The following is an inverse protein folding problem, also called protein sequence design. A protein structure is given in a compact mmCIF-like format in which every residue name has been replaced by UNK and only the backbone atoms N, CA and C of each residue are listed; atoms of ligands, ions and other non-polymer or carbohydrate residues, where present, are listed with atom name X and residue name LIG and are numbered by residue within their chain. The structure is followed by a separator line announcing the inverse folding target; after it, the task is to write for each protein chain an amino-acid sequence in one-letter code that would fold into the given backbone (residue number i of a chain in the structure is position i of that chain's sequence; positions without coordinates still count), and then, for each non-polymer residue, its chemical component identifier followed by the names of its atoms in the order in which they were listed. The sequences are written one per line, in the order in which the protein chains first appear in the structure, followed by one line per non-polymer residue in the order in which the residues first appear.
data_IF_922812195272
#
_entry.id   IF_922812195272
#
_cell.length_a   1.000
_cell.length_b   1.000
_cell.length_c   1.000
_cell.angle_alpha   90.00
_cell.angle_beta   90.00
_cell.angle_gamma   90.00
#
_symmetry.space_group_name_H-M   'P 1'
#
loop_
_entity.id
_entity.type
_entity.pdbx_description
1 polymer ?
#
# COMPACT_ATOMS: atom_id res chain seq x y z
N UNK A 1 29.02 18.21 22.49
CA UNK A 1 28.48 18.87 21.78
C UNK A 1 28.78 20.76 22.65
N UNK A 2 28.03 21.31 22.70
CA UNK A 2 27.87 22.09 23.47
C UNK A 2 29.06 22.60 24.74
N UNK A 3 29.55 22.16 25.18
CA UNK A 3 30.52 22.24 26.19
C UNK A 3 32.09 22.39 25.41
N UNK A 4 32.41 22.37 23.99
CA UNK A 4 33.45 22.31 23.40
C UNK A 4 33.55 23.80 22.80
N UNK A 5 32.21 24.52 21.96
CA UNK A 5 32.19 25.40 21.16
C UNK A 5 32.22 26.60 22.16
N UNK A 6 32.24 26.68 23.37
CA UNK A 6 32.55 27.62 24.36
C UNK A 6 33.20 28.02 25.12
N UNK A 7 34.99 27.06 24.94
CA UNK A 7 35.63 27.47 26.04
C UNK A 7 36.21 28.80 25.94
N UNK A 8 35.57 29.84 27.25
CA UNK A 8 35.94 31.06 27.59
C UNK A 8 34.61 31.88 28.06
N UNK A 9 33.53 31.00 27.96
CA UNK A 9 32.50 32.38 28.69
C UNK A 9 31.78 30.87 30.07
N UNK A 10 31.34 31.89 30.90
CA UNK A 10 30.81 30.88 31.73
C UNK A 10 29.60 29.96 31.27
N UNK A 11 30.01 28.39 31.38
CA UNK A 11 28.52 27.53 30.91
C UNK A 11 27.47 28.14 31.33
N UNK A 12 26.44 28.22 30.30
CA UNK A 12 25.28 28.52 31.08
C UNK A 12 25.02 27.39 31.95
N UNK A 13 23.57 27.13 32.73
CA UNK A 13 23.45 26.26 33.71
C UNK A 13 22.44 25.18 32.65
N UNK A 14 21.51 24.03 33.22
CA UNK A 14 20.98 23.39 32.18
C UNK A 14 19.44 24.41 32.02
N UNK A 15 18.48 24.87 33.46
CA UNK A 15 17.67 24.99 33.46
C UNK A 15 17.72 26.24 32.31
N UNK A 16 18.74 27.38 32.40
CA UNK A 16 19.15 28.57 31.51
C UNK A 16 18.94 27.98 30.25
N UNK A 17 19.41 27.18 29.75
CA UNK A 17 19.47 26.69 28.22
C UNK A 17 18.00 26.06 28.21
N UNK A 18 17.33 25.85 29.11
CA UNK A 18 16.19 25.04 28.68
C UNK A 18 15.45 26.45 28.47
N UNK A 19 15.46 27.46 29.44
CA UNK A 19 14.42 28.99 29.40
C UNK A 19 15.11 29.56 27.75
N UNK A 20 16.27 29.67 27.63
CA UNK A 20 16.42 30.10 26.02
C UNK A 20 16.00 29.15 25.04
N UNK A 21 16.14 28.04 25.30
CA UNK A 21 15.15 26.82 24.15
C UNK A 21 13.77 27.24 23.99
N UNK A 22 13.53 27.76 25.14
CA UNK A 22 11.41 27.21 24.98
C UNK A 22 11.31 29.02 24.51
N UNK A 23 12.11 30.26 24.92
CA UNK A 23 12.18 31.58 24.51
C UNK A 23 12.00 31.48 22.98
N UNK A 24 12.98 30.70 22.52
CA UNK A 24 13.18 31.35 21.24
C UNK A 24 12.57 30.12 20.26
N UNK A 25 11.64 28.93 20.81
CA UNK A 25 10.78 28.11 20.29
C UNK A 25 11.83 27.09 19.77
N UNK A 26 13.29 26.63 20.29
CA UNK A 26 14.21 26.19 19.82
C UNK A 26 13.53 24.68 19.87
N UNK A 27 12.48 24.32 20.38
CA UNK A 27 12.07 22.97 21.10
C UNK A 27 12.63 21.94 20.03
N UNK A 28 12.72 20.34 20.10
CA UNK A 28 13.24 19.59 19.30
C UNK A 28 11.90 18.73 19.04
N UNK A 29 11.10 19.00 17.83
CA UNK A 29 9.87 18.18 18.17
C UNK A 29 10.07 16.78 17.52
N UNK A 30 9.54 16.65 19.21
CA UNK A 30 8.79 14.94 19.20
C UNK A 30 9.23 14.12 17.98
N UNK A 31 9.84 13.25 18.03
CA UNK A 31 9.99 11.66 16.89
C UNK A 31 8.59 10.77 17.81
N UNK A 32 7.83 11.07 16.60
CA UNK A 32 6.40 9.80 16.97
C UNK A 32 7.30 8.54 16.71
N UNK A 33 7.21 8.03 17.31
CA UNK A 33 7.65 6.20 17.44
C UNK A 33 6.72 5.70 16.93
N UNK A 34 6.71 5.23 15.60
CA UNK A 34 5.71 4.19 14.91
C UNK A 34 5.28 3.77 15.13
N UNK A 35 4.19 3.21 15.69
CA UNK A 35 3.65 1.70 16.12
C UNK A 35 3.65 0.60 15.25
N UNK A 36 3.67 -1.22 15.69
CA UNK A 36 3.59 -1.98 14.30
C UNK A 36 2.46 -1.85 14.10
N UNK A 37 1.73 -1.78 12.88
CA UNK A 37 0.38 -1.78 12.74
C UNK A 37 0.41 -3.51 11.83
N UNK A 38 0.87 -4.38 11.97
CA UNK A 38 1.02 -6.07 11.18
C UNK A 38 1.67 -6.49 12.29
N UNK A 39 0.76 -7.87 12.82
CA UNK A 39 1.56 -8.79 13.81
C UNK A 39 1.32 -9.72 12.15
N UNK A 40 2.15 -10.34 11.98
CA UNK A 40 2.30 -11.47 10.83
C UNK A 40 2.53 -12.95 11.31
N UNK A 41 2.73 -13.02 12.99
CA UNK A 41 3.54 -14.36 13.54
C UNK A 41 2.25 -15.45 14.16
N UNK A 42 1.08 -14.82 13.75
CA UNK A 42 -0.20 -15.11 14.61
C UNK A 42 -0.28 -16.42 13.96
N UNK A 43 -0.64 -17.52 14.87
CA UNK A 43 -0.87 -18.95 14.52
C UNK A 43 -2.22 -19.11 12.98
N UNK A 44 -2.89 -18.29 13.10
CA UNK A 44 -4.20 -17.80 11.34
C UNK A 44 -4.36 -18.18 10.18
N UNK A 45 -5.02 -18.88 9.79
CA UNK A 45 -4.96 -18.83 8.20
C UNK A 45 -4.21 -18.32 7.00
N UNK A 46 -3.11 -18.55 6.01
CA UNK A 46 -2.65 -17.32 5.71
C UNK A 46 -3.08 -17.74 4.19
N UNK A 47 -3.10 -16.75 3.20
CA UNK A 47 -3.69 -17.16 1.14
C UNK A 47 -2.42 -17.14 0.99
N UNK A 48 -2.55 -17.68 -0.16
CA UNK A 48 -1.34 -17.53 -1.07
C UNK A 48 -1.64 -15.84 -2.29
N UNK A 49 -0.42 -15.50 -2.82
CA UNK A 49 -0.34 -14.48 -3.24
C UNK A 49 -0.74 -14.78 -4.60
N UNK A 50 -2.29 -14.99 -5.21
CA UNK A 50 -2.59 -15.16 -6.58
C UNK A 50 -2.69 -13.58 -7.18
N UNK A 51 -2.43 -12.14 -6.82
CA UNK A 51 -1.59 -10.66 -7.83
C UNK A 51 -0.76 -10.68 -8.25
N UNK A 52 0.11 -11.59 -8.42
CA UNK A 52 1.64 -11.74 -9.25
C UNK A 52 0.89 -11.50 -10.36
N UNK A 53 1.63 -10.77 -11.20
CA UNK A 53 1.70 -10.77 -12.86
C UNK A 53 -0.27 -10.23 -13.00
N UNK A 54 -1.08 -10.12 -12.23
CA UNK A 54 -2.07 -9.57 -12.39
C UNK A 54 -2.59 -7.79 -12.50
N UNK A 55 -2.98 -7.33 -13.56
CA UNK A 55 -3.47 -6.13 -13.49
C UNK A 55 -4.72 -6.07 -13.65
N UNK A 56 -5.41 -5.34 -13.06
CA UNK A 56 -6.99 -4.91 -13.45
C UNK A 56 -7.20 -4.19 -14.61
N UNK A 57 -8.18 -4.67 -14.94
CA UNK A 57 -8.66 -3.81 -16.60
C UNK A 57 -10.18 -3.10 -16.00
N UNK A 58 -10.84 -3.39 -15.27
CA UNK A 58 -11.90 -3.13 -15.00
C UNK A 58 -12.01 -2.73 -13.47
N UNK A 59 -13.45 -1.82 -12.98
CA UNK A 59 -13.64 -1.66 -11.49
C UNK A 59 -14.10 -3.23 -10.97
N UNK A 60 -13.32 -3.40 -9.79
CA UNK A 60 -14.02 -4.58 -8.95
C UNK A 60 -13.52 -5.67 -9.12
N UNK A 61 -11.82 -5.95 -10.22
CA UNK A 61 -11.57 -7.21 -10.04
C UNK A 61 -10.26 -6.74 -9.09
N UNK A 62 -9.93 -5.74 -8.82
CA UNK A 62 -8.53 -6.27 -7.52
C UNK A 62 -9.22 -5.39 -6.20
N UNK A 63 -8.63 -5.07 -4.98
CA UNK A 63 -9.07 -4.59 -4.20
C UNK A 63 -8.16 -5.03 -3.17
N UNK A 64 -7.09 -3.70 -2.89
CA UNK A 64 -5.94 -3.72 -1.81
C UNK A 64 -6.57 -3.44 -0.12
N UNK A 65 -5.93 -3.56 0.16
CA UNK A 65 -6.36 -3.08 1.86
C UNK A 65 -5.55 -3.08 2.99
N UNK A 66 -5.08 -2.04 3.68
CA UNK A 66 -3.95 -1.53 4.57
C UNK A 66 -4.47 -1.18 5.51
N UNK A 67 -3.79 -1.08 6.87
CA UNK A 67 -4.20 -0.50 8.16
C UNK A 67 -3.12 0.76 8.63
N UNK A 68 -3.35 1.71 8.56
CA UNK A 68 -2.30 2.50 8.91
C UNK A 68 -2.72 3.42 10.00
N UNK A 69 -2.16 4.23 11.17
CA UNK A 69 -2.18 4.93 12.38
C UNK A 69 -2.34 6.55 11.91
N UNK A 70 -2.79 7.06 12.62
CA UNK A 70 -2.95 8.25 13.07
C UNK A 70 -3.05 8.94 14.36
N UNK A 71 -1.77 9.60 14.33
CA UNK A 71 -1.65 10.41 15.99
C UNK A 71 -2.75 11.35 16.40
N UNK A 72 -2.98 10.80 17.76
CA UNK A 72 -3.97 11.95 18.62
C UNK A 72 -2.99 12.96 19.84
N UNK A 73 -3.07 13.22 19.76
CA UNK A 73 -2.58 14.34 20.76
C UNK A 73 -3.30 15.13 21.93
N UNK A 74 -2.59 13.99 22.90
CA UNK A 74 -3.75 14.33 24.79
C UNK A 74 -3.07 15.59 25.11
N UNK A 75 -1.81 15.88 24.85
CA UNK A 75 -1.13 17.24 25.09
C UNK A 75 0.17 18.05 24.36
N UNK A 76 0.85 18.49 25.13
CA UNK A 76 2.07 18.93 24.30
C UNK A 76 2.97 17.63 24.03
N UNK A 77 2.96 16.73 24.54
CA UNK A 77 4.14 15.96 24.66
C UNK A 77 3.60 14.48 24.52
N UNK A 78 2.06 13.95 25.05
CA UNK A 78 1.64 13.28 25.28
C UNK A 78 1.18 12.68 24.08
N UNK A 79 0.65 10.94 23.54
CA UNK A 79 0.29 10.75 22.48
C UNK A 79 -0.29 9.30 22.26
N UNK A 80 -1.35 9.38 21.57
CA UNK A 80 -2.08 7.67 21.44
C UNK A 80 -2.28 7.62 19.96
N UNK A 81 -2.23 6.68 19.38
CA UNK A 81 -2.87 6.33 18.10
C UNK A 81 -4.38 6.11 17.90
N UNK A 82 -4.52 6.26 17.11
CA UNK A 82 -5.88 5.63 16.45
C UNK A 82 -5.80 4.59 14.89
N UNK A 83 -6.23 3.80 14.40
CA UNK A 83 -6.00 3.18 13.35
C UNK A 83 -7.19 3.10 12.51
N UNK A 84 -6.55 3.89 11.22
CA UNK A 84 -7.33 4.05 9.78
C UNK A 84 -7.24 2.44 8.77
N UNK A 85 -7.99 1.85 8.32
CA UNK A 85 -8.45 0.68 7.98
C UNK A 85 -9.07 1.00 6.64
N UNK A 86 -8.09 1.17 5.43
CA UNK A 86 -8.61 1.74 3.81
C UNK A 86 -8.70 0.29 2.96
N UNK A 87 -10.00 0.17 2.02
CA UNK A 87 -9.60 -0.67 0.72
C UNK A 87 -10.12 0.26 -0.40
N UNK A 88 -8.91 0.31 -1.42
CA UNK A 88 -9.05 0.40 -2.64
C UNK A 88 -9.17 -0.19 -3.83
N UNK A 89 -10.16 0.22 -4.33
CA UNK A 89 -10.24 -0.47 -5.98
C UNK A 89 -9.23 -0.03 -6.78
N UNK A 90 -7.82 -1.24 -7.32
CA UNK A 90 -6.71 -1.03 -7.43
C UNK A 90 -7.19 -0.21 -9.18
N UNK A 91 -8.00 -0.68 -9.80
CA UNK A 91 -7.76 -0.11 -11.57
C UNK A 91 -8.56 1.28 -11.07
N UNK A 92 -9.52 1.93 -10.65
CA UNK A 92 -9.94 3.16 -10.49
C UNK A 92 -9.09 3.96 -9.70
N UNK A 93 -8.32 3.30 -8.59
CA UNK A 93 -7.44 4.16 -7.11
C UNK A 93 -8.68 4.73 -6.65
N UNK A 94 -9.77 4.36 -6.40
CA UNK A 94 -10.89 4.85 -5.69
C UNK A 94 -10.93 4.28 -4.45
N UNK A 95 -10.82 4.87 -3.07
CA UNK A 95 -11.19 4.44 -1.52
C UNK A 95 -12.47 4.40 -1.86
N UNK A 96 -13.00 3.24 -1.48
CA UNK A 96 -14.33 2.33 -1.30
C UNK A 96 -14.62 1.68 -0.19
N UNK A 97 -14.10 1.17 0.62
CA UNK A 97 -14.10 1.17 2.07
C UNK A 97 -13.30 1.70 3.38
N UNK A 98 -13.41 2.71 4.42
CA UNK A 98 -12.91 3.14 5.54
C UNK A 98 -13.97 2.66 6.76
N UNK A 99 -12.67 2.86 7.71
CA UNK A 99 -13.10 2.53 9.26
C UNK A 99 -12.34 3.05 9.89
N UNK A 100 -12.51 3.97 11.20
CA UNK A 100 -11.73 4.51 12.43
C UNK A 100 -11.53 4.07 13.59
N UNK A 101 -11.32 3.27 14.09
CA UNK A 101 -11.15 2.15 15.54
C UNK A 101 -9.47 2.73 16.28
N UNK A 102 -9.93 3.30 17.63
CA UNK A 102 -8.77 3.26 18.86
C UNK A 102 -8.61 2.10 18.89
N UNK A 103 -7.98 0.90 18.38
CA UNK A 103 -7.19 -0.44 18.46
C UNK A 103 -7.49 -0.70 17.31
N UNK A 104 -6.31 -1.90 17.21
CA UNK A 104 -6.20 -2.94 15.97
C UNK A 104 -7.30 -3.95 16.34
N UNK A 105 -8.28 -3.98 16.39
CA UNK A 105 -9.61 -5.33 16.50
C UNK A 105 -9.69 -5.10 15.06
N UNK A 106 -10.30 -6.49 14.64
CA UNK A 106 -10.97 -6.86 13.94
C UNK A 106 -12.00 -6.22 12.95
N UNK A 107 -12.77 -5.55 14.03
CA UNK A 107 -14.24 -4.38 14.13
C UNK A 107 -13.80 -3.62 13.02
N UNK A 108 -12.75 -2.86 12.92
CA UNK A 108 -12.73 -1.78 12.18
C UNK A 108 -12.24 -2.11 10.45
N UNK A 109 -11.81 -3.42 10.31
CA UNK A 109 -11.59 -3.69 9.08
C UNK A 109 -12.61 -3.95 8.44
N UNK A 110 -13.42 -4.78 9.44
CA UNK A 110 -14.53 -5.40 8.41
C UNK A 110 -16.10 -4.29 8.37
N UNK A 111 -15.75 -3.24 9.42
CA UNK A 111 -16.65 -2.18 8.66
C UNK A 111 -16.33 -1.48 7.45
N UNK A 112 -15.04 -1.54 7.88
CA UNK A 112 -14.52 -0.83 5.95
C UNK A 112 -14.74 -1.88 4.70
N UNK A 113 -14.94 -3.07 5.01
CA UNK A 113 -14.90 -4.08 4.01
C UNK A 113 -16.98 -4.26 3.95
N UNK A 114 -17.51 -3.75 4.99
CA UNK A 114 -18.80 -3.75 4.53
C UNK A 114 -19.46 -2.70 3.97
N UNK A 115 -18.60 -1.96 4.14
CA UNK A 115 -18.50 -0.35 3.18
C UNK A 115 -18.39 -0.80 1.63
N UNK A 116 -16.92 -0.98 1.61
CA UNK A 116 -17.03 -1.42 0.26
C UNK A 116 -17.83 -2.58 -0.35
N UNK A 117 -18.22 -3.57 0.29
CA UNK A 117 -19.44 -4.35 -0.17
C UNK A 117 -20.30 -3.71 -1.10
N UNK A 118 -20.86 -2.63 -0.40
CA UNK A 118 -22.23 -1.90 -1.06
C UNK A 118 -21.85 -1.51 -2.59
N UNK A 119 -20.70 -1.50 -3.20
CA UNK A 119 -19.95 -1.57 -4.86
C UNK A 119 -20.29 -2.53 -5.47
N UNK A 120 -20.40 -3.73 -4.81
CA UNK A 120 -20.96 -5.14 -5.24
C UNK A 120 -22.42 -5.70 -5.36
N UNK A 121 -23.14 -4.80 -4.61
CA UNK A 121 -24.57 -5.51 -4.00
C UNK A 121 -25.25 -5.32 -5.88
N UNK A 122 -25.79 -6.66 -5.59
CA UNK A 122 -26.90 -7.30 -7.25
C UNK A 122 -26.08 -7.59 -8.14
N UNK A 123 -24.59 -7.66 -7.79
CA UNK A 123 -23.48 -7.77 -9.01
C UNK A 123 -23.64 -9.39 -8.97
N UNK A 124 -23.77 -10.05 -10.00
CA UNK A 124 -23.45 -11.61 -10.41
C UNK A 124 -22.34 -11.71 -11.10
N UNK A 125 -21.75 -12.75 -10.96
CA UNK A 125 -20.67 -13.62 -11.27
C UNK A 125 -19.16 -12.74 -10.88
N UNK A 126 -18.91 -12.20 -9.76
CA UNK A 126 -18.08 -11.61 -9.43
C UNK A 126 -16.44 -12.04 -9.17
N UNK A 127 -15.96 -11.29 -10.39
CA UNK A 127 -14.18 -12.01 -10.50
C UNK A 127 -13.22 -11.20 -9.87
N UNK A 128 -13.49 -11.15 -8.23
CA UNK A 128 -13.06 -9.94 -7.16
C UNK A 128 -11.76 -10.70 -6.52
N UNK A 129 -10.59 -10.15 -6.95
CA UNK A 129 -9.89 -10.80 -5.52
C UNK A 129 -9.64 -9.44 -4.21
N UNK A 130 -9.41 -9.71 -3.34
CA UNK A 130 -9.34 -8.53 -2.44
C UNK A 130 -7.92 -9.13 -1.73
N UNK A 131 -7.03 -8.14 -2.05
CA UNK A 131 -5.29 -8.02 -1.53
C UNK A 131 -5.19 -7.72 -0.12
N UNK A 132 -4.51 -7.84 0.74
CA UNK A 132 -3.87 -7.51 1.99
C UNK A 132 -2.44 -8.04 2.27
N UNK A 133 -2.24 -7.69 3.69
CA UNK A 133 -0.47 -8.19 3.87
C UNK A 133 -1.43 -9.29 4.61
N UNK A 134 -0.25 -9.59 5.51
CA UNK A 134 -0.79 -11.17 6.93
C UNK A 134 -1.10 -10.48 7.97
N UNK A 135 -1.37 -9.22 7.77
CA UNK A 135 -2.20 -9.13 9.31
C UNK A 135 -3.33 -9.88 10.32
N UNK A 136 -3.47 -10.12 11.07
CA UNK A 136 -3.95 -10.99 12.21
C UNK A 136 -5.88 -10.61 11.55
N UNK A 137 -5.53 -9.17 11.40
CA UNK A 137 -6.83 -8.82 11.37
C UNK A 137 -7.35 -9.13 10.27
N UNK A 138 -6.64 -9.45 8.61
CA UNK A 138 -7.20 -9.84 7.60
C UNK A 138 -7.53 -11.33 7.62
N UNK A 139 -6.31 -12.20 8.26
CA UNK A 139 -6.90 -13.86 8.88
C UNK A 139 -7.83 -14.14 10.05
N UNK A 140 -8.19 -12.86 10.36
CA UNK A 140 -9.67 -13.42 10.72
C UNK A 140 -10.65 -13.77 10.77
N UNK A 141 -11.41 -14.67 11.70
CA UNK A 141 -12.53 -15.85 10.37
C UNK A 141 -13.45 -15.04 10.51
N UNK A 142 -14.05 -13.89 10.97
CA UNK A 142 -14.79 -12.94 10.81
C UNK A 142 -14.75 -12.45 9.35
N UNK A 143 -13.51 -11.89 8.90
CA UNK A 143 -13.20 -11.04 7.94
C UNK A 143 -12.96 -12.30 7.22
N UNK A 144 -12.40 -13.19 6.76
CA UNK A 144 -12.67 -14.25 5.73
C UNK A 144 -13.72 -14.86 5.54
N UNK A 145 -14.62 -15.08 6.23
CA UNK A 145 -15.84 -15.31 5.86
C UNK A 145 -16.73 -14.64 5.27
N UNK A 146 -16.62 -13.19 5.59
CA UNK A 146 -16.99 -12.10 5.06
C UNK A 146 -16.75 -12.01 3.54
N UNK A 147 -15.98 -11.88 3.18
CA UNK A 147 -15.41 -12.43 1.81
C UNK A 147 -15.74 -13.65 0.92
N UNK A 148 -15.81 -14.58 1.67
CA UNK A 148 -16.26 -15.80 1.25
C UNK A 148 -17.61 -16.06 1.08
N UNK A 149 -18.61 -15.16 2.10
CA UNK A 149 -20.20 -15.37 1.64
C UNK A 149 -20.39 -14.19 0.33
N UNK A 150 -19.73 -13.87 -0.15
CA UNK A 150 -20.01 -12.93 -1.25
C UNK A 150 -18.68 -13.21 -2.17
N UNK A 151 -18.10 -14.44 -2.60
CA UNK A 151 -17.75 -15.30 -3.40
C UNK A 151 -16.21 -13.86 -3.52
N UNK A 152 -15.40 -13.88 -2.93
CA UNK A 152 -14.43 -12.63 -3.23
C UNK A 152 -13.02 -13.66 -3.05
N UNK A 153 -12.25 -13.57 -3.72
CA UNK A 153 -10.91 -14.91 -3.64
C UNK A 153 -9.92 -13.49 -2.96
N UNK A 154 -9.39 -14.53 -2.14
CA UNK A 154 -8.54 -14.10 -1.07
C UNK A 154 -7.13 -14.35 -1.50
N UNK A 155 -6.06 -13.08 -1.44
CA UNK A 155 -5.06 -13.30 -1.19
C UNK A 155 -4.08 -11.68 -0.58
N UNK A 156 -3.43 -12.84 0.14
CA UNK A 156 -1.98 -12.14 0.69
C UNK A 156 -0.64 -11.80 0.69
N UNK A 157 0.00 -10.59 0.87
CA UNK A 157 1.72 -10.74 0.91
C UNK A 157 2.36 -11.94 0.94
N UNK A 158 3.07 -12.70 0.10
CA UNK A 158 4.32 -13.68 1.04
C UNK A 158 5.20 -13.14 1.48
N UNK A 159 5.98 -12.11 1.65
CA UNK A 159 6.66 -11.48 1.94
C UNK A 159 6.51 -10.50 2.71
N UNK A 160 7.35 -10.14 4.07
CA UNK A 160 7.06 -8.38 4.21
C UNK A 160 7.80 -7.76 3.46
N UNK A 161 7.58 -7.32 1.90
CA UNK A 161 8.03 -6.55 0.88
C UNK A 161 7.44 -5.67 0.89
N UNK A 162 7.50 -4.49 1.10
CA UNK A 162 6.36 -3.25 0.69
C UNK A 162 5.98 -3.33 -0.88
N UNK A 163 6.77 -3.89 -1.51
CA UNK A 163 5.96 -3.91 -2.77
C UNK A 163 5.36 -4.78 -3.15
N UNK A 164 4.43 -6.03 -2.28
CA UNK A 164 3.22 -7.08 -2.70
C UNK A 164 2.07 -5.77 -2.53
N UNK A 165 2.18 -4.94 -1.05
CA UNK A 165 1.02 -4.24 -1.49
C UNK A 165 1.31 -2.72 -1.78
N UNK A 166 1.86 -2.10 -3.02
CA UNK A 166 2.78 -1.18 -2.76
C UNK A 166 1.51 0.02 -3.02
N UNK A 167 0.44 -0.41 -3.41
CA UNK A 167 -0.89 0.58 -3.75
C UNK A 167 -1.61 0.94 -2.76
N UNK A 168 -1.83 -0.18 -1.71
CA UNK A 168 -2.51 0.17 -0.41
C UNK A 168 -1.14 1.32 0.60
N UNK A 169 0.13 0.97 0.61
CA UNK A 169 0.96 1.89 1.24
C UNK A 169 1.27 3.07 0.57
N UNK A 170 1.07 3.21 -0.88
CA UNK A 170 0.91 4.60 -1.57
C UNK A 170 -0.28 5.66 -0.86
N UNK A 171 -1.45 4.85 -1.08
CA UNK A 171 -2.50 5.75 -0.55
C UNK A 171 -2.69 6.00 1.15
N UNK A 172 -2.17 5.35 1.96
CA UNK A 172 -1.63 5.38 3.17
C UNK A 172 -0.52 6.82 3.40
N UNK A 173 0.43 7.00 2.46
CA UNK A 173 1.45 7.95 2.44
C UNK A 173 0.55 8.80 1.85
N UNK A 174 -0.63 9.15 0.55
CA UNK A 174 -0.98 9.84 0.53
C UNK A 174 -1.91 10.93 1.36
N UNK A 175 -2.56 10.07 2.06
CA UNK A 175 -3.44 10.29 3.32
C UNK A 175 -2.57 10.95 4.30
N UNK A 176 -1.26 10.47 4.82
CA UNK A 176 -0.73 10.75 5.93
C UNK A 176 0.06 11.84 5.44
N UNK A 177 0.89 11.75 4.66
CA UNK A 177 1.83 13.20 4.53
C UNK A 177 1.39 14.13 3.15
N UNK A 178 0.34 13.87 2.78
CA UNK A 178 -0.17 15.01 1.86
C UNK A 178 -1.44 15.69 2.86
N UNK A 179 -2.48 14.45 2.12
CA UNK A 179 -4.08 15.28 3.01
C UNK A 179 -4.30 15.62 4.01
N UNK A 180 -3.59 14.78 5.48
CA UNK A 180 -3.44 15.50 6.97
C UNK A 180 -2.26 16.01 7.65
N UNK A 181 -1.29 16.17 6.41
CA UNK A 181 -0.05 16.86 6.83
C UNK A 181 -0.44 18.02 7.36
N UNK A 182 0.31 17.92 8.67
CA UNK A 182 0.51 19.49 9.30
C UNK A 182 -1.05 19.57 10.45
N UNK A 183 -2.13 18.85 10.55
CA UNK A 183 -3.20 18.90 10.63
C UNK A 183 -2.70 17.88 12.43
N UNK A 184 -3.03 18.68 13.60
CA UNK A 184 -3.27 18.03 14.66
C UNK A 184 -4.55 17.88 15.90
N UNK A 185 -4.47 16.54 15.78
CA UNK A 185 -6.18 16.13 16.29
C UNK A 185 -5.39 15.72 17.94
N UNK A 186 -6.94 16.16 18.50
CA UNK A 186 -6.86 16.00 20.09
C UNK A 186 -8.34 14.89 20.25
N UNK A 187 -8.96 14.57 19.15
CA UNK A 187 -10.12 13.49 19.40
C UNK A 187 -10.21 12.63 18.65
N UNK A 188 -10.99 11.24 18.22
CA UNK A 188 -10.97 10.81 17.41
C UNK A 188 -11.93 10.86 16.45
N UNK A 189 -12.65 11.57 16.77
CA UNK A 189 -13.83 12.11 16.24
C UNK A 189 -13.77 13.64 15.03
N UNK A 190 -12.54 14.15 15.83
CA UNK A 190 -11.55 14.88 14.81
C UNK A 190 -10.98 14.24 13.51
N UNK A 191 -10.49 13.15 13.71
CA UNK A 191 -9.69 12.74 12.88
C UNK A 191 -10.97 12.14 11.93
N UNK A 192 -12.03 11.61 12.24
CA UNK A 192 -13.36 10.36 11.71
C UNK A 192 -13.57 11.69 10.34
N UNK A 193 -13.73 13.13 10.75
CA UNK A 193 -14.17 14.04 10.11
C UNK A 193 -13.56 14.90 9.35
N UNK A 194 -12.15 14.68 9.79
CA UNK A 194 -11.12 15.37 8.77
C UNK A 194 -10.33 13.82 7.53
N UNK A 195 -10.27 12.34 7.57
CA UNK A 195 -10.60 11.57 7.41
C UNK A 195 -11.45 11.72 5.78
N UNK A 196 -12.84 11.69 6.60
CA UNK A 196 -13.66 11.96 5.66
C UNK A 196 -13.55 12.27 5.17
N UNK A 197 -13.58 14.12 5.01
CA UNK A 197 -13.35 15.16 3.79
C UNK A 197 -12.28 14.57 3.04
N UNK A 198 -10.75 14.61 3.45
CA UNK A 198 -9.80 14.03 2.45
C UNK A 198 -9.80 12.86 2.15
N UNK A 199 -10.95 11.82 2.05
CA UNK A 199 -11.12 10.43 0.79
C UNK A 199 -12.18 11.59 0.22
N UNK A 200 -13.21 11.93 0.62
CA UNK A 200 -14.01 12.72 -0.40
C UNK A 200 -13.28 13.94 -1.79
N UNK A 201 -11.91 14.44 -0.89
CA UNK A 201 -11.42 15.08 -1.58
C UNK A 201 -10.40 14.54 -2.77
N UNK A 202 -9.90 12.99 -2.38
CA UNK A 202 -9.00 12.23 -2.69
C UNK A 202 -10.08 11.24 -4.33
N UNK A 203 -11.27 10.96 -3.90
CA UNK A 203 -11.99 10.50 -4.68
C UNK A 203 -12.67 11.32 -5.64
N UNK A 204 -12.86 12.45 -5.83
CA UNK A 204 -13.76 13.46 -6.53
C UNK A 204 -13.29 14.59 -6.50
N UNK A 205 -11.76 15.20 -6.11
CA UNK A 205 -11.35 16.34 -6.75
C UNK A 205 -10.02 15.84 -7.22
N UNK A 206 -8.85 15.28 -6.53
CA UNK A 206 -7.55 14.84 -7.04
C UNK A 206 -7.17 14.13 -7.89
N UNK A 207 -6.57 15.05 -8.80
CA UNK A 207 -6.05 14.03 -9.79
C UNK A 207 -5.16 13.09 -9.66
N UNK A 208 -5.18 11.93 -10.57
CA UNK A 208 -4.34 10.38 -10.23
C UNK A 208 -3.40 11.13 -11.59
N UNK A 209 -1.63 10.42 -11.38
CA UNK A 209 -1.17 10.47 -12.79
C UNK A 209 -1.03 8.91 -13.66
N UNK A 210 -1.79 7.80 -12.28
CA UNK A 210 -1.81 6.53 -12.90
C UNK A 210 -3.35 6.04 -13.49
N UNK A 211 -3.76 7.14 -13.06
CA UNK A 211 -5.50 6.98 -14.40
C UNK A 211 -5.86 8.47 -14.81
N UNK A 212 -4.78 8.97 -15.96
CA UNK A 212 -4.71 9.83 -16.53
C UNK A 212 -5.03 11.37 -16.78
N UNK A 213 -4.72 11.18 -15.21
CA UNK A 213 -5.12 12.55 -14.64
C UNK A 213 -6.56 12.85 -14.05
N UNK A 214 -7.15 11.97 -14.18
CA UNK A 214 -8.63 12.07 -13.78
C UNK A 214 -8.95 11.49 -12.35
N UNK A 215 -9.90 12.17 -11.51
CA UNK A 215 -10.59 11.57 -10.41
C UNK A 215 -10.66 10.52 -10.34
N UNK A 216 -10.27 9.16 -8.99
CA UNK A 216 -11.10 7.85 -9.16
C UNK A 216 -12.39 8.00 -9.47
N UNK A 217 -13.44 9.01 -8.58
CA UNK A 217 -14.92 8.81 -9.28
C UNK A 217 -14.74 9.01 -10.86
N UNK A 218 -14.48 9.56 -11.60
CA UNK A 218 -13.81 9.41 -13.22
C UNK A 218 -13.61 8.48 -13.60
N UNK A 219 -12.28 7.79 -13.29
CA UNK A 219 -11.87 6.29 -13.42
C UNK A 219 -12.93 5.08 -13.26
N UNK A 220 -13.84 5.41 -12.56
CA UNK A 220 -14.75 4.64 -11.74
C UNK A 220 -16.02 4.52 -13.12
N UNK A 221 -16.06 5.35 -14.50
CA UNK A 221 -17.00 5.48 -15.30
C UNK A 221 -16.46 5.09 -16.54
N UNK A 222 -14.58 4.91 -16.39
CA UNK A 222 -14.11 4.28 -17.48
C UNK A 222 -14.62 2.52 -17.87
N UNK A 223 -14.77 2.59 -18.90
CA UNK A 223 -14.51 0.64 -19.70
C UNK A 223 -13.08 0.65 -20.34
N UNK A 224 -12.22 -0.60 -19.91
CA UNK A 224 -11.19 -0.94 -20.55
C UNK A 224 -10.06 -0.26 -20.27
N UNK A 225 -9.08 -0.49 -20.86
CA UNK A 225 -7.96 0.04 -20.20
C UNK A 225 -7.67 1.11 -20.42
N UNK A 226 -7.53 2.25 -18.96
CA UNK A 226 -7.32 3.61 -18.38
C UNK A 226 -6.03 3.77 -18.95
N UNK A 227 -5.24 4.75 -20.10
CA UNK A 227 -4.04 5.41 -19.95
C UNK A 227 -3.80 5.76 -18.60
N UNK A 228 -2.03 5.50 -18.66
CA UNK A 228 -1.23 5.98 -17.17
C UNK A 228 -0.46 7.00 -17.62
N UNK A 229 -0.45 8.04 -17.26
CA UNK A 229 1.40 9.01 -17.40
C UNK A 229 2.44 8.66 -17.09
N UNK A 230 2.16 7.33 -15.85
CA UNK A 230 3.50 6.89 -15.47
C UNK A 230 3.04 5.40 -15.22
N UNK A 231 4.00 4.28 -16.00
CA UNK A 231 3.69 3.32 -15.59
C UNK A 231 4.72 2.68 -14.55
N UNK A 232 4.53 1.98 -13.47
CA UNK A 232 4.78 1.63 -12.28
C UNK A 232 6.13 0.07 -12.84
N UNK A 233 7.43 0.39 -12.14
CA UNK A 233 8.34 -0.63 -12.50
C UNK A 233 8.02 -2.21 -12.35
N UNK A 234 6.85 -2.62 -11.88
CA UNK A 234 6.14 -3.84 -11.33
C UNK A 234 5.28 -3.85 -12.46
N UNK A 235 4.46 -3.37 -12.49
CA UNK A 235 3.67 -2.93 -14.26
C UNK A 235 4.62 -3.40 -15.34
N UNK A 236 5.54 -2.66 -15.15
CA UNK A 236 6.71 -2.84 -16.90
C UNK A 236 7.08 -3.96 -16.07
N UNK A 237 7.56 -4.79 -15.62
CA UNK A 237 8.20 -5.92 -15.59
C UNK A 237 6.58 -7.00 -15.73
N UNK A 238 5.73 -6.94 -15.35
CA UNK A 238 4.50 -7.99 -15.50
C UNK A 238 4.33 -7.75 -17.57
N UNK A 239 4.53 -6.48 -17.77
CA UNK A 239 3.80 -6.56 -19.27
C UNK A 239 5.09 -7.09 -20.24
N UNK A 240 6.30 -6.86 -19.48
CA UNK A 240 7.59 -7.60 -20.48
C UNK A 240 7.21 -9.22 -20.19
N UNK A 241 7.35 -9.89 -18.91
CA UNK A 241 7.33 -11.38 -19.27
C UNK A 241 5.62 -11.22 -19.85
N UNK A 242 4.61 -10.93 -19.82
CA UNK A 242 3.50 -11.75 -20.84
C UNK A 242 4.02 -11.67 -22.21
N UNK A 243 4.51 -10.52 -22.95
CA UNK A 243 5.00 -10.41 -23.60
C UNK A 243 5.96 -11.90 -24.34
N UNK A 244 7.06 -12.41 -23.17
CA UNK A 244 7.99 -12.87 -23.20
C UNK A 244 7.37 -14.54 -23.73
N UNK A 245 6.10 -14.48 -22.82
CA UNK A 245 5.16 -16.04 -23.17
C UNK A 245 4.45 -16.17 -24.26
N UNK A 246 4.19 -14.70 -24.99
CA UNK A 246 3.20 -14.71 -26.37
C UNK A 246 4.17 -15.21 -27.59
N UNK A 247 5.49 -14.65 -27.28
CA UNK A 247 6.41 -15.31 -28.22
C UNK A 247 6.13 -16.91 -28.64
N UNK A 248 5.83 -17.10 -30.17
CA UNK A 248 5.51 -18.30 -30.60
C UNK A 248 7.18 -19.18 -30.39
N UNK A 249 7.72 -19.88 -29.78
CA UNK A 249 8.80 -20.70 -30.11
C UNK A 249 8.96 -20.79 -31.60
N UNK A 250 10.07 -20.08 -32.15
CA UNK A 250 10.80 -20.24 -33.37
C UNK A 250 11.42 -21.40 -33.50
N UNK A 251 10.47 -22.06 -33.98
CA UNK A 251 10.88 -23.84 -34.62
C UNK A 251 12.25 -23.37 -35.17
N UNK A 252 13.56 -23.63 -34.71
CA UNK A 252 15.00 -24.14 -35.08
C UNK A 252 14.86 -24.79 -36.33
N UNK A 253 15.46 -24.35 -37.22
CA UNK A 253 15.34 -25.15 -38.67
C UNK A 253 16.48 -26.29 -38.43
N UNK A 254 15.74 -27.38 -38.40
CA UNK A 254 16.37 -28.78 -38.86
C UNK A 254 17.40 -28.65 -39.52
N UNK A 255 18.77 -28.35 -38.91
CA UNK A 255 20.12 -28.40 -40.30
C UNK A 255 20.03 -29.98 -40.20
N UNK A 256 19.64 -30.69 -41.43
CA UNK A 256 19.95 -32.34 -42.03
C UNK A 256 21.61 -31.77 -42.67
N UNK A 257 22.09 -32.27 -41.47
CA UNK A 257 23.82 -32.10 -41.85
C UNK A 257 23.90 -33.39 -43.14
N UNK A 258 23.80 -33.08 -44.56
CA UNK A 258 24.76 -34.35 -45.07
C UNK A 258 25.94 -34.45 -45.34
N UNK A 259 26.99 -35.69 -44.71
CA UNK A 259 27.84 -35.79 -45.15
C UNK A 259 28.81 -35.87 -45.75
N UNK A 260 29.98 -35.26 -45.34
CA UNK A 260 31.33 -35.96 -46.61
C UNK A 260 32.45 -36.17 -45.36
N UNK A 261 33.25 -37.20 -46.26
CA UNK A 261 34.29 -37.62 -45.41
C UNK A 261 35.28 -37.06 -45.93
N UNK A 262 36.60 -36.42 -44.85
CA UNK A 262 38.04 -37.22 -45.13
C UNK A 262 38.40 -36.54 -44.12
N UNK A 263 39.31 -37.46 -43.25
CA UNK A 263 40.74 -37.51 -42.64
C UNK A 263 41.64 -36.38 -42.88
N UNK A 264 42.01 -36.80 -41.61
CA UNK A 264 43.23 -36.30 -41.54
C UNK A 264 43.97 -36.39 -40.05
N UNK A 265 44.95 -36.96 -39.17
CA UNK A 265 45.83 -37.71 -38.28
C UNK A 265 45.90 -36.66 -37.05
N UNK A 266 46.23 -36.94 -35.85
CA UNK A 266 46.60 -36.00 -34.53
C UNK A 266 47.88 -35.57 -35.13
N UNK A 267 48.50 -34.67 -34.75
CA UNK A 267 50.64 -34.02 -34.28
C UNK A 267 50.35 -34.21 -32.18
N UNK A 268 51.04 -34.60 -31.83
CA UNK A 268 51.21 -34.95 -30.85
C UNK A 268 52.85 -33.68 -30.51
N UNK A 269 52.78 -33.01 -29.33
CA UNK A 269 53.46 -32.31 -28.32
C UNK A 269 54.93 -31.69 -28.79
N UNK A 270 55.60 -31.00 -27.88
CA UNK A 270 55.46 -31.39 -26.36
C UNK A 270 55.09 -30.58 -25.78
#
# INVERSE_FOLDING_TARGET
MYRRDFAGNDPIGRDQFVDIINEYGLKVRLKVRKPRTTDSTHGLPTFPNIVKGFIPTAPNQLWVSDITYITIWLDEYTYIFCYLSLILDAYTEEIIGWSIGPTLETTYPVEALRMALTRIEGMSNINLIHHSDRGCQYASSEYVILLQEHGIRISMTETGDPKDNAQAERINNTMKNELLKGMRFTNIDDVRAAVGRAIYFYNNERPHMSIDMKTPAEAALCVGEIPKCWISYRENAIRANQTALDIPEKTLPLCIGQGAHSGLRPIVNP
#
